data_IF_127063173735
#
_entry.id   IF_127063173735
#
_cell.length_a   1.000
_cell.length_b   1.000
_cell.length_c   1.000
_cell.angle_alpha   90.00
_cell.angle_beta   90.00
_cell.angle_gamma   90.00
#
_symmetry.space_group_name_H-M   'P 1'
#
loop_
_entity.id
_entity.type
_entity.pdbx_description
1 polymer ?
#
# COMPACT_ATOMS: atom_id res chain seq x y z
N UNK A 1 -2.44 -55.60 -2.45
CA UNK A 1 -3.79 -54.51 -2.95
C UNK A 1 -4.70 -54.00 -1.33
N UNK A 2 -4.38 -53.19 -0.29
CA UNK A 2 -5.20 -52.64 0.40
C UNK A 2 -5.95 -51.29 -0.56
N UNK A 3 -7.46 -51.50 -0.46
CA UNK A 3 -8.02 -50.96 -0.73
C UNK A 3 -7.83 -49.31 0.20
N UNK A 4 -7.75 -48.62 -1.01
CA UNK A 4 -8.29 -47.09 -0.64
C UNK A 4 -9.73 -47.17 0.26
N UNK A 5 -9.60 -46.58 1.35
CA UNK A 5 -10.64 -46.81 2.13
C UNK A 5 -11.62 -45.50 1.36
N UNK A 6 -12.92 -46.37 1.52
CA UNK A 6 -14.32 -45.32 0.85
C UNK A 6 -14.10 -43.42 1.38
N UNK A 7 -13.51 -43.73 3.00
CA UNK A 7 -13.73 -42.27 3.50
C UNK A 7 -13.00 -41.02 2.79
N UNK A 8 -12.31 -41.54 1.97
CA UNK A 8 -11.27 -40.80 1.32
C UNK A 8 -11.85 -39.72 0.44
N UNK A 9 -12.57 -40.51 -0.13
CA UNK A 9 -13.40 -39.36 -1.09
C UNK A 9 -14.26 -38.37 -0.87
N UNK A 10 -14.36 -36.81 -1.72
CA UNK A 10 -14.94 -35.88 -1.67
C UNK A 10 -17.00 -36.01 -1.32
N UNK A 11 -17.11 -35.63 -0.59
CA UNK A 11 -19.01 -36.09 -0.58
C UNK A 11 -19.34 -35.50 -1.32
N UNK A 12 -20.69 -35.25 -1.56
CA UNK A 12 -21.08 -34.63 -2.46
C UNK A 12 -21.78 -33.50 -1.99
N UNK A 13 -22.09 -33.10 -0.48
CA UNK A 13 -21.57 -31.88 0.27
C UNK A 13 -20.72 -31.02 0.45
N UNK A 14 -19.32 -31.41 -0.30
CA UNK A 14 -17.74 -30.55 -0.45
C UNK A 14 -18.28 -30.50 -1.38
N UNK A 15 -18.77 -31.15 -2.35
CA UNK A 15 -18.44 -30.39 -3.90
C UNK A 15 -19.41 -29.47 -4.25
N UNK A 16 -20.55 -29.77 -3.37
CA UNK A 16 -21.72 -28.27 -3.21
C UNK A 16 -21.26 -26.94 -2.99
N UNK A 17 -20.60 -27.67 -1.76
CA UNK A 17 -19.70 -26.32 -0.93
C UNK A 17 -18.98 -25.32 -1.20
N UNK A 18 -18.04 -26.12 -2.28
CA UNK A 18 -16.71 -25.60 -3.07
C UNK A 18 -17.55 -24.74 -4.34
N UNK A 19 -18.61 -25.66 -4.64
CA UNK A 19 -19.83 -24.62 -5.65
C UNK A 19 -20.05 -23.13 -5.58
N UNK A 20 -20.77 -23.88 -4.32
CA UNK A 20 -20.99 -22.16 -3.35
C UNK A 20 -19.97 -20.83 -3.11
N UNK A 21 -18.74 -21.49 -3.11
CA UNK A 21 -18.00 -20.57 -2.93
C UNK A 21 -17.56 -19.73 -4.45
N UNK A 22 -17.45 -21.00 -5.50
CA UNK A 22 -16.27 -20.42 -6.38
C UNK A 22 -17.76 -19.90 -7.14
N UNK A 23 -18.65 -19.87 -6.97
CA UNK A 23 -20.44 -19.24 -7.28
C UNK A 23 -20.28 -17.48 -6.76
N UNK A 24 -19.63 -18.01 -5.43
CA UNK A 24 -20.06 -16.30 -4.87
C UNK A 24 -18.72 -15.31 -5.15
N UNK A 25 -17.80 -16.26 -5.40
CA UNK A 25 -16.41 -15.38 -5.42
C UNK A 25 -16.77 -14.76 -6.82
N UNK A 26 -17.17 -15.59 -8.01
CA UNK A 26 -17.66 -14.95 -9.42
C UNK A 26 -18.58 -13.98 -9.17
N UNK A 27 -19.97 -13.92 -8.81
CA UNK A 27 -21.10 -13.20 -8.52
C UNK A 27 -20.40 -11.79 -7.30
N UNK A 28 -19.46 -11.93 -6.95
CA UNK A 28 -19.15 -10.69 -6.20
C UNK A 28 -17.92 -10.04 -7.05
N UNK A 29 -17.15 -10.48 -7.92
CA UNK A 29 -16.25 -10.30 -9.01
C UNK A 29 -17.11 -8.99 -9.91
N UNK A 30 -18.52 -9.89 -10.16
CA UNK A 30 -19.44 -9.53 -11.52
C UNK A 30 -20.59 -8.19 -10.87
N UNK A 31 -20.60 -8.24 -9.48
CA UNK A 31 -21.96 -7.01 -8.95
C UNK A 31 -20.93 -6.13 -8.37
N UNK A 32 -19.18 -6.17 -8.29
CA UNK A 32 -18.30 -5.50 -8.06
C UNK A 32 -17.59 -5.36 -8.46
N UNK A 33 -16.79 -5.13 -9.70
CA UNK A 33 -15.95 -5.55 -10.66
C UNK A 33 -14.59 -4.43 -10.00
N UNK A 34 -13.11 -4.95 -9.73
CA UNK A 34 -12.12 -4.55 -9.35
C UNK A 34 -12.36 -3.13 -10.09
N UNK A 35 -11.96 -1.95 -9.17
CA UNK A 35 -11.33 -0.92 -9.49
C UNK A 35 -9.99 -0.22 -9.36
N UNK A 36 -8.99 -0.01 -10.16
CA UNK A 36 -7.66 0.46 -10.38
C UNK A 36 -7.48 1.59 -10.42
N UNK A 37 -8.40 2.63 -10.42
CA UNK A 37 -8.25 3.90 -10.66
C UNK A 37 -9.70 4.37 -9.21
N UNK A 38 -8.92 5.94 -8.70
CA UNK A 38 -9.76 6.18 -7.23
C UNK A 38 -11.53 6.13 -8.26
N UNK A 39 -12.21 6.27 -7.61
CA UNK A 39 -13.91 6.28 -8.10
C UNK A 39 -14.09 7.23 -7.18
N UNK A 40 -14.44 8.59 -8.40
CA UNK A 40 -15.11 9.79 -8.02
C UNK A 40 -16.60 9.54 -7.62
N UNK A 41 -17.35 9.67 -6.75
CA UNK A 41 -18.70 10.03 -6.49
C UNK A 41 -19.27 9.50 -4.73
N UNK A 42 -20.31 9.85 -4.50
CA UNK A 42 -20.82 8.89 -3.15
C UNK A 42 -20.84 7.91 -3.68
N UNK A 43 -20.44 6.90 -2.42
CA UNK A 43 -20.36 5.13 -2.33
C UNK A 43 -21.45 5.38 -0.19
N UNK A 44 -21.89 4.37 -0.77
CA UNK A 44 -22.79 3.90 0.42
C UNK A 44 -22.21 3.44 1.56
N UNK A 45 -22.63 4.29 2.68
CA UNK A 45 -22.10 3.91 4.07
C UNK A 45 -21.75 2.52 4.26
N UNK A 46 -22.64 1.73 4.46
CA UNK A 46 -23.53 0.41 4.61
C UNK A 46 -21.45 -0.07 3.90
N UNK A 47 -21.83 0.04 2.65
CA UNK A 47 -20.71 -0.81 1.70
C UNK A 47 -18.76 -0.16 2.38
N UNK A 48 -18.89 1.00 2.65
CA UNK A 48 -18.07 1.13 3.38
C UNK A 48 -17.52 0.51 4.69
N UNK A 49 -18.64 0.52 5.60
CA UNK A 49 -18.44 -0.13 6.87
C UNK A 49 -17.94 -1.14 6.60
N UNK A 50 -18.88 -2.06 5.86
CA UNK A 50 -18.70 -4.10 5.65
C UNK A 50 -17.20 -3.76 5.01
N UNK A 51 -16.38 -2.56 4.09
CA UNK A 51 -15.02 -2.65 3.67
C UNK A 51 -14.28 -2.75 4.25
N UNK A 52 -14.15 -2.11 5.74
CA UNK A 52 -12.98 -1.52 6.74
C UNK A 52 -13.26 -3.03 7.79
N UNK A 53 -13.97 -4.04 7.25
CA UNK A 53 -13.69 -5.32 7.91
C UNK A 53 -12.52 -6.16 6.88
N UNK A 54 -12.18 -6.02 6.28
CA UNK A 54 -11.27 -6.42 5.22
C UNK A 54 -9.72 -6.94 6.12
N UNK A 55 -9.51 -6.13 7.04
CA UNK A 55 -8.08 -6.56 8.30
C UNK A 55 -8.84 -7.60 8.64
N UNK A 56 -10.28 -8.10 9.01
CA UNK A 56 -10.37 -8.66 9.94
C UNK A 56 -10.83 -10.02 9.47
N UNK A 57 -11.26 -9.66 7.99
CA UNK A 57 -11.38 -11.06 7.10
C UNK A 57 -10.08 -11.59 6.43
N UNK A 58 -9.04 -11.00 6.51
CA UNK A 58 -7.44 -11.67 6.05
C UNK A 58 -7.06 -12.43 7.05
N UNK A 59 -7.49 -12.38 8.39
CA UNK A 59 -6.36 -12.84 9.44
C UNK A 59 -6.89 -14.87 9.61
N UNK A 60 -8.22 -14.75 8.90
CA UNK A 60 -9.02 -16.25 9.01
C UNK A 60 -7.94 -17.20 7.89
N UNK A 61 -8.06 -16.49 6.56
CA UNK A 61 -7.85 -17.05 5.33
C UNK A 61 -6.12 -17.49 5.89
N UNK A 62 -5.45 -16.52 6.08
CA UNK A 62 -4.07 -16.68 5.98
C UNK A 62 -3.49 -17.20 7.24
N UNK A 63 -4.06 -17.65 8.28
CA UNK A 63 -3.95 -18.65 9.63
C UNK A 63 -4.07 -19.80 8.71
N UNK A 64 -5.55 -19.96 8.34
CA UNK A 64 -6.05 -21.55 7.46
C UNK A 64 -5.31 -21.99 6.14
N UNK A 65 -4.79 -20.92 5.20
CA UNK A 65 -3.84 -21.48 4.34
C UNK A 65 -2.46 -21.85 4.79
N UNK A 66 -1.52 -20.80 6.14
CA UNK A 66 -0.40 -21.02 6.23
C UNK A 66 -0.35 -22.07 6.99
N UNK A 67 -1.31 -22.65 7.85
CA UNK A 67 -1.55 -24.00 8.65
C UNK A 67 -1.83 -25.17 7.70
N UNK A 68 -2.26 -25.11 6.37
CA UNK A 68 -2.01 -26.03 5.18
C UNK A 68 -1.31 -26.11 4.75
N UNK A 69 -0.36 -25.21 4.43
CA UNK A 69 0.81 -25.19 4.24
C UNK A 69 1.95 -26.00 4.94
N UNK A 70 1.88 -26.33 5.93
CA UNK A 70 2.51 -27.14 7.12
C UNK A 70 1.95 -28.56 6.69
N UNK A 71 0.59 -29.35 6.59
CA UNK A 71 -0.06 -30.41 6.51
C UNK A 71 0.13 -30.37 5.25
N UNK A 72 0.33 -29.86 4.12
CA UNK A 72 0.75 -29.97 2.95
C UNK A 72 2.25 -30.69 2.91
N UNK A 73 3.18 -30.56 3.62
CA UNK A 73 4.10 -30.94 3.72
C UNK A 73 3.87 -32.28 4.32
N UNK A 74 3.40 -32.55 5.30
CA UNK A 74 3.09 -34.01 5.55
C UNK A 74 2.48 -35.09 4.85
N UNK A 75 1.65 -34.13 4.03
CA UNK A 75 0.53 -34.99 2.87
C UNK A 75 1.45 -35.24 1.43
N UNK A 76 2.85 -34.97 1.27
CA UNK A 76 3.74 -34.92 0.35
C UNK A 76 4.14 -37.44 0.39
N UNK A 77 3.67 -37.76 2.10
CA UNK A 77 4.11 -39.17 2.27
C UNK A 77 2.97 -39.50 2.13
N UNK A 78 2.39 -40.29 1.29
CA UNK A 78 1.43 -41.67 1.45
C UNK A 78 0.78 -41.58 3.05
N UNK A 79 1.55 -41.93 3.58
CA UNK A 79 0.67 -42.21 4.90
C UNK A 79 0.37 -40.97 5.52
N UNK A 80 0.72 -39.73 5.26
CA UNK A 80 0.52 -38.12 5.57
C UNK A 80 -0.73 -38.23 4.87
N UNK A 81 -0.36 -38.74 3.34
CA UNK A 81 -2.27 -38.22 3.01
C UNK A 81 -3.19 -38.81 3.50
N UNK A 82 -2.84 -40.01 3.57
CA UNK A 82 -4.10 -40.92 4.70
C UNK A 82 -4.85 -40.54 6.15
N UNK A 83 -3.67 -39.79 6.61
CA UNK A 83 -3.86 -39.38 7.41
C UNK A 83 -4.38 -38.17 8.21
N UNK A 84 -4.34 -36.86 7.24
CA UNK A 84 -4.14 -35.45 7.40
C UNK A 84 -5.29 -35.01 6.28
N UNK A 85 -5.08 -36.00 4.58
CA UNK A 85 -6.02 -35.25 3.77
C UNK A 85 -7.41 -34.69 3.81
N UNK A 86 -8.05 -35.38 4.56
CA UNK A 86 -9.40 -35.06 4.86
C UNK A 86 -9.18 -33.63 5.80
N UNK A 87 -8.35 -33.57 6.90
CA UNK A 87 -8.15 -32.23 7.36
C UNK A 87 -7.39 -30.89 6.65
N UNK A 88 -6.64 -31.53 5.64
CA UNK A 88 -6.35 -30.56 5.11
C UNK A 88 -7.28 -29.92 4.05
N UNK A 89 -8.30 -31.14 3.17
CA UNK A 89 -9.45 -30.51 2.66
C UNK A 89 -10.35 -29.40 2.92
N UNK A 90 -10.70 -29.70 4.67
CA UNK A 90 -11.46 -28.89 5.52
C UNK A 90 -10.55 -27.38 5.45
N UNK A 91 -9.13 -27.75 6.22
CA UNK A 91 -8.28 -26.31 6.22
C UNK A 91 -8.26 -25.48 4.77
N UNK A 92 -8.14 -25.87 3.71
CA UNK A 92 -8.61 -25.34 2.13
C UNK A 92 -9.86 -24.65 1.98
N UNK A 93 -10.60 -25.63 2.32
CA UNK A 93 -12.11 -25.05 2.43
C UNK A 93 -12.58 -23.80 3.21
N UNK A 94 -12.26 -24.07 4.34
CA UNK A 94 -12.46 -22.15 5.21
C UNK A 94 -11.60 -21.45 4.60
N UNK A 95 -10.19 -21.63 4.22
CA UNK A 95 -8.89 -20.70 3.68
C UNK A 95 -9.80 -20.34 2.54
N UNK A 96 -10.03 -20.95 1.73
CA UNK A 96 -10.73 -20.58 0.27
C UNK A 96 -12.26 -19.31 0.76
N UNK A 97 -12.85 -20.31 1.25
CA UNK A 97 -13.95 -19.09 1.97
C UNK A 97 -13.09 -18.13 2.70
N UNK A 98 -12.30 -17.77 3.65
CA UNK A 98 -12.01 -16.63 4.44
C UNK A 98 -11.39 -15.53 2.75
N UNK A 99 -10.53 -16.38 2.35
CA UNK A 99 -9.91 -15.60 1.10
C UNK A 99 -10.90 -14.83 0.15
N UNK A 100 -11.95 -15.63 -0.45
CA UNK A 100 -13.08 -14.76 -0.81
C UNK A 100 -13.73 -13.66 -0.46
N UNK A 101 -14.46 -13.76 1.18
CA UNK A 101 -14.28 -12.78 1.97
C UNK A 101 -13.40 -12.05 2.28
N UNK A 102 -12.02 -11.89 2.27
CA UNK A 102 -11.09 -10.92 2.16
C UNK A 102 -11.17 -10.10 0.87
N UNK A 103 -11.40 -10.76 -0.45
CA UNK A 103 -11.48 -10.26 -1.49
C UNK A 103 -12.46 -9.07 -1.90
N UNK A 104 -13.73 -9.74 -1.38
CA UNK A 104 -15.19 -8.91 -1.35
C UNK A 104 -14.88 -7.45 -0.25
N UNK A 105 -14.61 -7.96 0.49
CA UNK A 105 -14.26 -6.59 1.71
C UNK A 105 -13.07 -5.89 1.47
N UNK A 106 -12.34 -6.12 0.29
CA UNK A 106 -10.89 -5.85 -0.37
C UNK A 106 -11.50 -4.63 -1.04
N UNK A 107 -12.19 -5.09 -1.93
CA UNK A 107 -12.93 -4.46 -3.04
C UNK A 107 -13.66 -3.19 -2.54
N UNK A 108 -14.64 -3.62 -1.62
CA UNK A 108 -15.55 -3.03 -0.80
C UNK A 108 -14.70 -1.34 -0.24
N UNK A 109 -13.37 -1.66 0.46
CA UNK A 109 -12.59 -0.91 0.68
C UNK A 109 -11.92 -0.05 0.27
N UNK A 110 -11.56 -0.35 -1.22
CA UNK A 110 -11.33 0.30 -2.22
C UNK A 110 -11.68 1.55 -2.84
N UNK A 111 -13.14 1.06 -2.13
CA UNK A 111 -14.19 2.10 -2.67
C UNK A 111 -14.01 3.36 -1.79
N UNK A 112 -13.76 3.55 -0.67
CA UNK A 112 -13.54 4.33 0.52
C UNK A 112 -12.70 5.82 -0.40
N UNK A 113 -12.03 6.14 -1.22
CA UNK A 113 -11.06 6.43 -2.21
C UNK A 113 -9.77 6.38 -1.43
N UNK A 114 -8.46 7.08 -2.01
CA UNK A 114 -7.11 7.70 -1.09
C UNK A 114 -6.54 6.29 -1.28
N UNK A 115 -6.88 5.09 -2.39
CA UNK A 115 -6.10 3.52 -2.75
C UNK A 115 -5.79 4.20 -4.06
N UNK A 116 -4.23 4.40 -4.31
CA UNK A 116 -4.30 4.11 -5.87
C UNK A 116 -2.66 4.22 -5.94
N UNK A 117 -2.25 3.60 -7.42
CA UNK A 117 -0.84 3.87 -7.83
C UNK A 117 -0.41 2.34 -8.29
N UNK A 118 0.44 2.05 -8.57
CA UNK A 118 0.94 0.83 -8.35
C UNK A 118 1.29 -0.02 -7.41
N UNK A 119 1.68 0.17 -6.33
CA UNK A 119 1.43 -1.15 -4.64
C UNK A 119 -0.15 -1.14 -5.11
N UNK A 120 -1.41 -0.65 -5.06
CA UNK A 120 -2.65 -0.94 -4.74
C UNK A 120 -3.16 -1.57 -5.87
N UNK A 121 -2.52 -1.23 -6.77
CA UNK A 121 -3.18 -2.41 -8.33
C UNK A 121 -2.35 -3.32 -8.22
N UNK A 122 -1.39 -3.88 -8.39
CA UNK A 122 -0.73 -5.01 -7.94
C UNK A 122 -1.13 -5.77 -6.45
N UNK A 123 -1.47 -5.22 -5.45
CA UNK A 123 -2.15 -5.85 -4.15
C UNK A 123 -3.53 -6.15 -4.36
N UNK A 124 -4.40 -5.59 -5.22
CA UNK A 124 -5.53 -6.00 -5.85
C UNK A 124 -5.42 -7.12 -6.70
N UNK A 125 -4.47 -6.86 -7.90
CA UNK A 125 -4.38 -8.05 -8.68
C UNK A 125 -3.76 -9.24 -8.17
N UNK A 126 -2.91 -9.28 -7.37
CA UNK A 126 -2.35 -10.21 -6.65
C UNK A 126 -3.18 -11.39 -5.44
N UNK A 127 -3.98 -10.42 -4.89
CA UNK A 127 -5.34 -11.02 -3.94
C UNK A 127 -6.07 -11.89 -5.26
N UNK A 128 -6.53 -11.15 -5.81
CA UNK A 128 -8.00 -11.62 -7.20
C UNK A 128 -7.12 -13.33 -7.86
N UNK A 129 -6.00 -13.01 -8.22
CA UNK A 129 -5.17 -13.92 -9.09
C UNK A 129 -5.10 -15.10 -8.09
N UNK A 130 -4.35 -15.11 -6.73
CA UNK A 130 -4.10 -15.39 -5.97
C UNK A 130 -5.30 -16.31 -5.57
N UNK A 131 -6.53 -16.07 -5.19
CA UNK A 131 -7.62 -15.98 -4.65
C UNK A 131 -7.69 -17.38 -5.64
N UNK A 132 -8.09 -17.06 -7.09
CA UNK A 132 -8.67 -17.81 -8.04
C UNK A 132 -8.02 -18.75 -8.24
N UNK A 133 -6.63 -18.60 -8.09
CA UNK A 133 -5.73 -19.86 -7.81
C UNK A 133 -5.86 -20.93 -6.71
N UNK A 134 -5.98 -20.41 -5.52
CA UNK A 134 -6.57 -21.12 -4.45
C UNK A 134 -7.92 -21.80 -4.44
N UNK A 135 -8.75 -21.28 -5.42
CA UNK A 135 -9.97 -21.77 -5.83
C UNK A 135 -10.03 -22.98 -6.80
N UNK A 136 -9.30 -23.07 -7.81
CA UNK A 136 -8.63 -23.93 -8.80
C UNK A 136 -8.04 -24.93 -8.31
N UNK A 137 -6.86 -24.56 -7.27
CA UNK A 137 -6.25 -25.86 -6.50
C UNK A 137 -7.51 -26.67 -5.40
N UNK A 138 -8.72 -26.06 -5.02
CA UNK A 138 -9.98 -27.04 -4.12
C UNK A 138 -10.47 -27.74 -4.88
N UNK A 139 -10.94 -26.99 -5.81
CA UNK A 139 -11.12 -28.65 -7.18
C UNK A 139 -10.10 -29.57 -7.93
N UNK A 140 -9.03 -29.09 -8.00
CA UNK A 140 -7.96 -30.06 -8.33
C UNK A 140 -8.06 -30.95 -7.05
N UNK A 141 -7.70 -30.65 -6.18
CA UNK A 141 -7.50 -31.27 -4.87
C UNK A 141 -8.86 -32.40 -4.67
N UNK A 142 -10.12 -31.93 -4.84
CA UNK A 142 -10.84 -33.00 -4.92
C UNK A 142 -11.36 -33.96 -5.66
N UNK A 143 -11.04 -33.46 -7.12
CA UNK A 143 -11.04 -34.27 -8.53
C UNK A 143 -9.60 -35.72 -8.00
N UNK A 144 -8.00 -34.84 -7.58
CA UNK A 144 -7.40 -35.97 -7.04
C UNK A 144 -7.52 -36.64 -6.13
N UNK A 145 -8.27 -36.88 -5.13
CA UNK A 145 -9.15 -37.12 -4.00
C UNK A 145 -9.64 -38.71 -4.71
N UNK A 146 -10.72 -37.91 -5.45
CA UNK A 146 -12.13 -38.57 -6.09
C UNK A 146 -11.61 -39.89 -7.28
N UNK A 147 -10.24 -39.20 -7.77
CA UNK A 147 -10.08 -40.22 -8.80
C UNK A 147 -8.72 -40.95 -8.45
N UNK A 148 -8.15 -40.99 -7.24
CA UNK A 148 -7.25 -41.61 -6.50
C UNK A 148 -5.88 -41.18 -7.37
N UNK A 149 -5.53 -40.48 -8.13
CA UNK A 149 -4.49 -39.95 -9.03
C UNK A 149 -4.05 -38.95 -8.41
N UNK A 150 -2.54 -39.09 -8.07
CA UNK A 150 -1.37 -38.81 -7.33
C UNK A 150 -0.71 -37.91 -8.05
N UNK A 151 -0.84 -37.28 -9.90
CA UNK A 151 -0.49 -36.35 -10.67
C UNK A 151 -1.44 -35.65 -10.58
N UNK A 152 -2.42 -35.49 -10.10
CA UNK A 152 -3.55 -34.74 -9.84
C UNK A 152 -3.35 -33.56 -8.37
N UNK A 153 -3.02 -34.57 -7.66
CA UNK A 153 -2.46 -34.15 -6.09
C UNK A 153 -1.12 -33.43 -5.80
N UNK A 154 -0.37 -34.04 -7.34
CA UNK A 154 1.17 -32.97 -6.99
C UNK A 154 0.86 -32.27 -7.93
N UNK A 155 0.09 -31.70 -8.97
CA UNK A 155 -0.62 -30.97 -9.49
C UNK A 155 -1.00 -29.75 -8.30
N UNK A 156 -2.19 -29.97 -7.98
CA UNK A 156 -2.79 -29.35 -6.61
C UNK A 156 -1.80 -28.67 -5.97
N UNK A 157 -1.04 -29.57 -5.23
CA UNK A 157 0.20 -28.52 -4.35
C UNK A 157 0.66 -27.56 -5.06
N UNK A 158 1.46 -27.97 -6.41
CA UNK A 158 2.21 -26.99 -6.74
C UNK A 158 1.67 -25.68 -6.95
N UNK A 159 0.06 -25.50 -7.69
CA UNK A 159 -0.54 -24.46 -7.56
C UNK A 159 -1.01 -24.20 -6.50
N UNK A 160 -0.99 -24.76 -5.52
CA UNK A 160 -1.50 -23.94 -4.05
C UNK A 160 -0.21 -23.49 -3.57
N UNK A 161 1.19 -24.12 -3.60
CA UNK A 161 2.30 -23.11 -3.24
C UNK A 161 2.26 -22.25 -3.84
N UNK A 162 2.26 -22.14 -5.22
CA UNK A 162 2.42 -20.95 -6.03
C UNK A 162 1.20 -19.62 -5.69
N UNK A 163 -0.03 -20.40 -5.69
CA UNK A 163 -0.82 -19.29 -5.28
C UNK A 163 -0.71 -18.41 -3.80
N UNK A 164 -0.60 -19.33 -3.20
CA UNK A 164 -0.12 -18.62 -1.78
C UNK A 164 1.16 -17.83 -1.36
N UNK A 165 1.78 -18.31 -2.23
CA UNK A 165 3.40 -17.37 -2.61
C UNK A 165 3.02 -15.80 -3.28
N UNK A 166 2.06 -16.25 -4.38
CA UNK A 166 1.61 -15.01 -4.85
C UNK A 166 0.72 -14.46 -4.06
N UNK A 167 0.11 -14.69 -3.05
CA UNK A 167 -0.80 -14.19 -1.98
C UNK A 167 -0.14 -12.95 -0.91
N UNK A 168 1.19 -13.85 -0.79
CA UNK A 168 2.11 -13.20 0.24
C UNK A 168 2.74 -12.05 -0.62
N UNK A 169 3.08 -12.09 -2.30
CA UNK A 169 3.18 -10.84 -2.63
C UNK A 169 2.31 -10.03 -2.56
N UNK A 170 1.45 -10.90 -2.62
CA UNK A 170 0.13 -9.33 -2.66
C UNK A 170 -0.21 -8.81 -1.17
N UNK A 171 0.06 -9.68 0.18
CA UNK A 171 0.59 -9.05 1.27
C UNK A 171 1.43 -7.86 1.86
N UNK A 172 2.47 -8.49 0.97
CA UNK A 172 3.71 -7.60 0.73
C UNK A 172 3.37 -6.28 0.44
N UNK A 173 2.98 -5.92 -0.90
CA UNK A 173 2.50 -4.16 -1.25
C UNK A 173 1.14 -4.09 -0.25
N UNK A 174 0.25 -5.06 0.44
CA UNK A 174 -0.86 -4.54 1.19
C UNK A 174 0.13 -3.58 2.58
N UNK A 175 1.30 -4.30 2.74
CA UNK A 175 1.94 -3.98 4.49
C UNK A 175 2.46 -2.18 3.59
N UNK A 176 3.01 -2.34 1.99
CA UNK A 176 3.84 -1.03 2.02
C UNK A 176 2.76 0.41 2.27
N UNK A 177 1.08 -0.11 1.97
CA UNK A 177 0.05 1.05 1.73
C UNK A 177 -0.03 1.35 3.54
N UNK A 178 -0.12 0.31 4.17
CA UNK A 178 -0.12 0.79 5.23
C UNK A 178 0.55 1.05 6.62
N UNK A 179 1.65 0.66 6.19
CA UNK A 179 2.92 1.10 7.06
C UNK A 179 4.32 1.55 6.10
N UNK A 180 3.90 2.06 4.97
CA UNK A 180 5.19 2.20 4.08
C UNK A 180 6.22 1.41 3.07
N UNK A 181 6.73 1.97 2.48
CA UNK A 181 7.34 0.96 1.31
C UNK A 181 8.67 0.22 1.91
N UNK A 182 9.02 1.16 2.56
CA UNK A 182 10.29 0.75 3.56
C UNK A 182 10.32 -0.41 4.88
N UNK A 183 8.66 -0.92 4.69
CA UNK A 183 8.80 -1.67 6.41
C UNK A 183 9.16 -2.68 6.52
N UNK A 184 9.51 -3.59 5.36
CA UNK A 184 9.94 -5.16 5.20
C UNK A 184 11.59 -4.61 5.19
N UNK A 185 12.02 -4.06 4.30
CA UNK A 185 13.54 -3.47 3.65
C UNK A 185 14.40 -2.59 4.87
N UNK A 186 13.43 -2.20 5.63
CA UNK A 186 14.15 -1.25 6.60
C UNK A 186 15.57 -2.08 7.45
N UNK A 187 14.97 -3.06 7.86
CA UNK A 187 15.59 -4.28 8.66
C UNK A 187 16.59 -5.42 7.93
N UNK A 188 16.34 -5.40 6.60
CA UNK A 188 16.37 -6.67 5.51
C UNK A 188 18.24 -6.70 4.99
N UNK A 189 18.94 -7.73 5.49
CA UNK A 189 20.27 -7.70 5.34
C UNK A 189 20.57 -7.55 3.95
N UNK A 190 21.72 -6.68 3.48
CA UNK A 190 22.15 -5.91 2.38
C UNK A 190 22.09 -6.88 1.12
N UNK A 191 22.64 -8.18 1.16
CA UNK A 191 22.25 -9.06 -0.10
C UNK A 191 20.38 -9.63 -0.72
N UNK A 192 19.98 -9.15 0.67
CA UNK A 192 18.33 -9.56 0.40
C UNK A 192 17.86 -8.43 0.46
N UNK A 193 18.18 -7.03 0.84
CA UNK A 193 17.46 -6.06 0.80
C UNK A 193 17.46 -5.76 -1.07
N UNK A 194 18.50 -5.57 -1.29
CA UNK A 194 18.54 -4.60 -2.59
C UNK A 194 18.02 -5.99 -4.01
N UNK A 195 17.88 -6.94 -3.63
CA UNK A 195 16.96 -7.98 -4.79
C UNK A 195 15.78 -7.57 -3.88
N UNK A 196 14.85 -7.66 -3.27
CA UNK A 196 13.87 -7.31 -2.55
C UNK A 196 13.15 -6.03 -3.26
N UNK A 197 14.07 -5.06 -3.29
CA UNK A 197 13.87 -3.68 -3.83
C UNK A 197 13.91 -3.91 -5.14
N UNK A 198 14.88 -4.34 -6.01
CA UNK A 198 15.00 -4.91 -7.47
C UNK A 198 13.45 -5.50 -7.84
N UNK A 199 13.39 -6.56 -7.43
CA UNK A 199 11.73 -7.08 -7.70
C UNK A 199 10.45 -6.63 -7.32
N UNK A 200 10.42 -5.44 -6.50
CA UNK A 200 9.54 -4.84 -6.54
C UNK A 200 9.43 -3.78 -7.43
N UNK A 201 10.86 -2.84 -7.52
CA UNK A 201 10.53 -2.37 -9.05
C UNK A 201 10.14 -2.84 -10.25
N UNK A 202 10.89 -4.09 -10.45
CA UNK A 202 10.45 -4.65 -11.67
C UNK A 202 8.78 -5.19 -11.85
N UNK A 203 8.44 -5.47 -10.80
CA UNK A 203 6.62 -5.64 -10.60
C UNK A 203 6.18 -4.71 -10.86
N UNK A 204 6.62 -3.40 -10.16
CA UNK A 204 5.77 -2.12 -10.28
C UNK A 204 5.35 -1.72 -11.74
N UNK A 205 6.46 -1.86 -12.83
CA UNK A 205 7.07 -1.57 -14.09
C UNK A 205 5.91 -2.40 -14.84
N UNK A 206 5.12 -3.10 -14.45
CA UNK A 206 4.07 -4.41 -14.97
C UNK A 206 2.42 -3.09 -14.92
N UNK A 207 2.45 -2.49 -14.14
CA UNK A 207 1.29 -1.29 -13.38
C UNK A 207 1.14 -0.05 -13.80
N UNK A 208 2.48 0.57 -13.35
CA UNK A 208 2.73 1.54 -13.19
C UNK A 208 2.75 2.21 -15.02
N UNK A 209 1.90 3.36 -15.56
CA UNK A 209 1.97 3.33 -16.94
C UNK A 209 3.39 3.76 -16.80
N UNK A 210 4.12 3.34 -18.34
CA UNK A 210 5.27 4.13 -18.54
C UNK A 210 5.54 5.43 -18.30
N UNK A 211 6.46 5.67 -17.40
CA UNK A 211 6.47 7.40 -16.70
C UNK A 211 7.06 7.83 -18.35
N UNK A 212 6.09 8.56 -18.84
CA UNK A 212 6.04 9.45 -20.38
C UNK A 212 7.72 9.81 -20.55
N UNK A 213 8.63 9.56 -21.33
CA UNK A 213 9.99 9.54 -20.97
C UNK A 213 10.42 11.25 -20.78
N UNK A 214 9.92 11.68 -19.47
CA UNK A 214 11.39 13.10 -19.38
C UNK A 214 12.18 13.28 -20.33
N UNK A 215 11.75 14.43 -21.32
CA UNK A 215 12.85 14.49 -21.76
C UNK A 215 13.95 15.09 -20.73
N UNK A 216 14.70 14.17 -20.78
CA UNK A 216 16.09 15.30 -19.61
C UNK A 216 16.47 15.90 -20.95
N UNK A 217 16.62 16.89 -20.35
CA UNK A 217 18.21 17.79 -21.24
C UNK A 217 18.96 17.15 -20.22
N UNK A 218 19.89 16.55 -21.67
CA UNK A 218 21.20 15.91 -20.74
C UNK A 218 21.95 17.25 -20.93
N UNK A 219 22.34 17.58 -19.65
CA UNK A 219 23.35 18.40 -19.06
C UNK A 219 22.94 19.12 -17.56
N UNK A 220 22.84 18.24 -16.83
CA UNK A 220 23.28 18.77 -15.09
C UNK A 220 24.06 17.71 -14.65
N UNK A 221 25.58 18.51 -14.51
CA UNK A 221 26.63 17.67 -14.30
C UNK A 221 26.15 17.20 -12.81
N UNK A 222 27.40 16.29 -12.27
CA UNK A 222 27.28 15.65 -10.56
C UNK A 222 27.16 16.05 -9.76
N UNK A 223 25.78 16.25 -9.15
CA UNK A 223 25.53 17.17 -7.87
C UNK A 223 26.99 16.51 -6.87
N UNK A 224 27.41 17.68 -6.79
CA UNK A 224 28.62 17.66 -5.78
C UNK A 224 27.69 17.33 -4.15
N UNK A 225 28.26 16.41 -3.39
CA UNK A 225 27.77 16.68 -1.78
C UNK A 225 28.78 17.82 -1.41
N UNK A 226 28.21 18.27 -0.80
CA UNK A 226 28.75 19.38 0.36
C UNK A 226 29.57 18.58 1.36
N UNK A 227 30.54 19.18 1.61
CA UNK A 227 31.26 18.69 3.29
C UNK A 227 30.66 19.33 4.08
N UNK A 228 30.90 18.69 5.01
CA UNK A 228 30.44 18.67 6.69
C UNK A 228 31.11 20.38 7.05
N UNK A 229 30.44 20.87 7.30
CA UNK A 229 30.59 22.16 7.61
C UNK A 229 30.05 23.99 6.94
N UNK A 230 29.10 23.88 7.19
CA UNK A 230 28.03 24.79 6.90
C UNK A 230 28.11 25.73 7.93
N UNK A 231 28.48 26.54 7.77
CA UNK A 231 27.84 28.33 8.35
C UNK A 231 26.61 28.64 7.88
N UNK A 232 26.00 29.43 9.08
CA UNK A 232 24.35 30.00 8.17
C UNK A 232 24.01 29.87 7.11
N UNK A 233 24.79 31.09 6.40
CA UNK A 233 24.84 31.58 5.33
C UNK A 233 25.21 30.66 3.72
N UNK A 234 25.01 29.05 4.19
CA UNK A 234 24.88 28.31 2.86
C UNK A 234 23.56 27.84 3.14
N UNK A 235 22.71 27.87 4.24
CA UNK A 235 21.43 27.27 4.23
C UNK A 235 20.63 27.90 3.67
N UNK A 236 19.88 26.80 2.38
CA UNK A 236 18.41 27.01 1.87
C UNK A 236 16.92 27.37 2.78
N UNK A 237 16.02 28.21 2.84
CA UNK A 237 14.91 28.53 3.26
C UNK A 237 14.27 26.80 2.87
N UNK A 238 14.26 26.83 2.22
CA UNK A 238 12.78 25.43 1.68
C UNK A 238 13.98 24.35 2.48
N UNK A 239 15.02 23.98 1.89
CA UNK A 239 15.68 22.70 2.26
C UNK A 239 15.98 22.34 3.53
N UNK A 240 16.63 23.35 4.32
CA UNK A 240 16.75 23.71 5.98
C UNK A 240 15.79 24.28 7.37
N UNK A 241 14.21 25.13 6.59
CA UNK A 241 13.35 25.25 7.48
C UNK A 241 12.52 24.71 6.87
N UNK A 242 12.10 24.75 5.72
CA UNK A 242 10.44 23.94 4.96
C UNK A 242 10.33 22.34 5.62
N UNK A 243 11.47 21.71 4.79
CA UNK A 243 11.48 20.50 4.57
C UNK A 243 11.09 19.43 5.87
N UNK A 244 11.87 20.31 7.28
CA UNK A 244 11.69 19.19 7.99
C UNK A 244 10.61 19.39 8.70
N UNK A 245 9.98 20.52 8.70
CA UNK A 245 8.05 21.50 9.15
C UNK A 245 7.69 19.96 8.36
N UNK A 246 8.05 19.68 6.96
CA UNK A 246 6.87 18.75 5.96
C UNK A 246 7.22 17.71 6.42
N UNK A 247 8.36 17.12 7.21
CA UNK A 247 8.80 16.04 6.90
C UNK A 247 8.35 15.26 8.38
N UNK A 248 7.74 16.43 9.41
CA UNK A 248 7.38 16.02 10.42
C UNK A 248 5.48 16.13 10.47
N UNK A 249 5.32 16.44 10.03
CA UNK A 249 3.84 17.06 9.54
C UNK A 249 2.84 16.34 8.48
N UNK A 250 3.73 16.16 7.06
CA UNK A 250 3.06 16.33 6.27
C UNK A 250 3.48 14.80 5.28
N UNK A 251 4.52 15.07 5.60
CA UNK A 251 5.58 13.32 4.82
C UNK A 251 5.54 12.09 5.40
N UNK A 252 4.15 12.36 6.44
CA UNK A 252 3.65 10.67 6.90
C UNK A 252 2.19 10.05 6.12
N UNK A 253 2.10 11.44 5.25
CA UNK A 253 0.75 11.01 4.47
C UNK A 253 0.45 11.41 3.03
N UNK A 254 1.96 12.01 2.69
CA UNK A 254 2.40 12.57 1.17
C UNK A 254 4.22 12.69 1.00
N UNK A 255 3.96 11.45 0.91
CA UNK A 255 5.29 10.68 0.28
C UNK A 255 5.22 9.61 -0.61
N UNK A 256 6.51 8.94 -1.10
CA UNK A 256 6.51 8.03 -2.04
C UNK A 256 5.35 6.65 -1.84
N UNK A 257 5.68 6.70 -0.52
CA UNK A 257 4.65 5.13 -0.04
C UNK A 257 3.53 5.29 0.31
N UNK A 258 2.74 6.77 0.60
CA UNK A 258 1.61 7.32 0.58
C UNK A 258 1.33 8.61 0.32
N UNK A 259 0.20 8.25 -0.95
CA UNK A 259 0.00 9.82 -1.46
C UNK A 259 -1.46 9.54 -1.08
N UNK A 260 -1.78 10.33 -0.09
CA UNK A 260 -3.36 10.88 0.07
C UNK A 260 -3.34 11.97 -1.13
N UNK A 261 -4.75 11.80 -1.61
CA UNK A 261 -5.03 13.19 -2.41
C UNK A 261 -4.00 13.30 -3.85
N UNK A 262 -3.71 11.96 -4.01
CA UNK A 262 -2.22 12.49 -5.08
C UNK A 262 -1.08 13.44 -5.07
N UNK A 263 -1.04 14.37 -3.70
CA UNK A 263 -0.61 14.92 -3.35
C UNK A 263 1.19 14.21 -2.48
N UNK A 264 2.22 14.43 -3.21
CA UNK A 264 3.77 14.60 -3.14
C UNK A 264 4.33 15.27 -2.07
N UNK A 265 4.76 15.77 -0.87
CA UNK A 265 5.36 16.89 -0.30
C UNK A 265 7.03 16.43 0.52
N UNK A 266 7.39 15.25 -0.64
CA UNK A 266 8.72 15.08 -0.17
C UNK A 266 10.30 15.35 -0.91
N UNK A 267 9.27 15.97 -2.29
CA UNK A 267 10.47 16.84 -3.18
C UNK A 267 9.80 18.43 -3.30
N UNK A 268 10.92 19.49 -3.66
CA UNK A 268 10.12 20.60 -3.66
C UNK A 268 9.26 20.71 -5.10
N UNK A 269 9.73 19.99 -6.42
CA UNK A 269 9.54 19.29 -7.79
C UNK A 269 8.11 18.62 -7.90
N UNK A 270 7.79 17.61 -6.97
CA UNK A 270 6.51 17.19 -6.27
C UNK A 270 5.66 17.98 -5.31
N UNK A 271 5.71 18.98 -4.85
CA UNK A 271 4.54 19.42 -3.90
C UNK A 271 4.05 20.97 -5.20
N UNK A 272 5.19 21.08 -5.51
CA UNK A 272 4.82 22.18 -6.56
C UNK A 272 4.28 21.68 -7.66
N UNK A 273 4.20 20.56 -8.07
CA UNK A 273 3.25 19.68 -9.01
C UNK A 273 1.51 19.70 -8.23
N UNK A 274 1.40 19.81 -7.49
CA UNK A 274 0.17 19.32 -6.80
C UNK A 274 -0.46 17.88 -6.52
N UNK A 275 -1.53 18.15 -6.40
CA UNK A 275 -2.25 16.80 -6.14
C UNK A 275 -4.00 16.74 -6.73
N UNK A 276 -4.28 15.50 -7.28
CA UNK A 276 -5.89 15.35 -7.63
C UNK A 276 -6.71 16.57 -7.12
N UNK A 277 -6.90 17.36 -6.15
CA UNK A 277 -7.62 18.30 -5.89
C UNK A 277 -6.63 19.55 -6.62
N UNK A 278 -5.84 19.79 -7.32
CA UNK A 278 -5.02 20.75 -7.77
C UNK A 278 -3.74 21.12 -7.71
N UNK A 279 -3.30 22.59 -7.90
CA UNK A 279 -2.01 23.04 -7.28
C UNK A 279 -2.13 23.19 -5.42
N UNK A 280 -1.03 22.82 -5.10
CA UNK A 280 -1.00 22.50 -3.42
C UNK A 280 -0.45 23.62 -3.18
N UNK A 281 0.85 24.13 -3.85
CA UNK A 281 1.05 25.87 -3.63
C UNK A 281 0.89 26.79 -5.02
N UNK A 282 0.59 27.73 -4.73
CA UNK A 282 0.73 28.79 -5.61
C UNK A 282 2.00 29.79 -5.45
N UNK A 283 2.89 30.28 -5.69
CA UNK A 283 3.90 30.96 -6.29
C UNK A 283 3.22 32.75 -5.71
N UNK A 284 3.58 33.11 -5.20
CA UNK A 284 2.83 34.36 -4.68
C UNK A 284 1.65 35.14 -4.28
N UNK A 285 0.79 33.73 -3.72
CA UNK A 285 -0.64 33.78 -3.73
C UNK A 285 -0.71 32.41 -2.49
N UNK A 286 -0.16 32.79 -1.14
CA UNK A 286 -0.92 32.21 0.02
C UNK A 286 -2.22 31.55 0.41
N UNK A 287 -2.41 32.82 -0.17
CA UNK A 287 -5.03 32.85 -0.13
C UNK A 287 -5.08 31.92 -0.84
N UNK A 288 -4.77 31.78 -2.31
CA UNK A 288 -4.99 30.58 -3.04
C UNK A 288 -4.21 29.36 -3.10
N UNK A 289 -3.66 29.19 -2.08
CA UNK A 289 -2.68 28.12 -2.15
C UNK A 289 -3.83 26.97 -1.53
N UNK A 290 -3.93 26.30 -2.14
CA UNK A 290 -4.60 24.92 -1.70
C UNK A 290 -3.99 23.98 0.28
N UNK A 291 -2.72 23.67 -0.13
CA UNK A 291 -2.36 23.47 1.33
C UNK A 291 -2.15 24.55 2.58
N UNK A 292 -2.65 25.89 2.19
CA UNK A 292 -2.78 26.62 3.39
C UNK A 292 -4.55 27.06 3.49
N UNK A 293 -5.41 26.41 2.36
CA UNK A 293 -6.74 26.28 2.89
C UNK A 293 -7.23 25.43 4.11
N UNK A 294 -6.27 24.32 3.46
CA UNK A 294 -6.81 23.11 3.71
C UNK A 294 -5.69 22.90 5.79
N UNK A 295 -5.08 23.99 5.75
CA UNK A 295 -4.47 23.57 7.38
C UNK A 295 -5.22 24.78 7.81
N UNK A 296 -5.97 25.70 7.26
CA UNK A 296 -6.73 26.94 7.88
C UNK A 296 -7.87 26.22 8.74
N UNK A 297 -8.85 24.31 8.08
CA UNK A 297 -10.01 24.45 8.29
C UNK A 297 -10.26 24.01 9.58
N UNK A 298 -11.50 23.93 9.86
CA UNK A 298 -11.37 23.44 11.51
C UNK A 298 -10.86 21.81 11.67
N UNK A 299 -10.68 21.27 12.41
CA UNK A 299 -9.80 20.17 12.72
C UNK A 299 -10.53 19.06 12.74
N UNK A 300 -12.33 19.43 12.85
CA UNK A 300 -12.90 18.51 12.67
C UNK A 300 -13.58 18.49 11.28
N UNK A 301 -13.04 18.80 10.19
CA UNK A 301 -13.10 18.86 8.56
C UNK A 301 -12.27 17.75 8.24
N UNK A 302 -13.06 17.34 7.50
CA UNK A 302 -12.52 15.94 7.05
C UNK A 302 -11.65 16.35 5.83
N UNK A 303 -11.16 17.59 5.36
CA UNK A 303 -10.48 17.83 4.48
C UNK A 303 -9.10 18.46 5.52
N UNK A 304 -9.22 18.93 6.41
CA UNK A 304 -8.03 19.65 7.40
C UNK A 304 -7.11 18.74 7.32
N UNK A 305 -6.06 19.48 7.40
CA UNK A 305 -4.63 18.57 7.08
C UNK A 305 -3.95 19.98 8.07
N UNK A 306 -2.88 18.99 8.99
CA UNK A 306 -2.83 17.34 9.39
C UNK A 306 -3.78 16.67 9.61
N UNK A 307 -4.73 15.76 9.30
CA UNK A 307 -5.65 15.25 10.29
C UNK A 307 -6.04 15.19 12.01
N UNK A 308 -7.33 14.88 12.13
CA UNK A 308 -7.20 15.49 13.86
C UNK A 308 -6.23 14.08 14.61
N UNK A 309 -5.72 14.73 15.21
CA UNK A 309 -4.59 13.49 16.34
C UNK A 309 -3.42 13.53 15.73
N UNK A 310 -2.80 13.95 14.41
CA UNK A 310 -1.98 14.56 14.06
C UNK A 310 -1.27 14.85 14.60
N UNK A 311 0.13 15.69 14.54
CA UNK A 311 0.88 17.03 14.84
C UNK A 311 0.44 17.85 13.91
N UNK A 312 -0.31 19.14 14.58
CA UNK A 312 -0.52 19.87 13.71
C UNK A 312 0.82 21.15 13.22
N UNK A 313 0.34 22.28 12.29
CA UNK A 313 1.35 23.04 12.48
C UNK A 313 1.70 24.04 13.22
N UNK A 314 2.28 24.83 13.77
CA UNK A 314 1.89 25.93 14.85
C UNK A 314 2.38 27.13 14.14
N UNK A 315 1.74 28.15 14.81
CA UNK A 315 1.36 29.50 14.22
C UNK A 315 2.36 30.17 13.51
N UNK A 316 3.53 30.19 14.00
CA UNK A 316 4.49 30.00 13.68
C UNK A 316 5.42 29.70 12.57
N UNK A 317 4.96 28.22 12.30
CA UNK A 317 5.41 27.25 11.04
C UNK A 317 4.43 28.00 10.32
N UNK A 318 2.63 27.96 10.54
CA UNK A 318 1.94 28.20 9.37
C UNK A 318 2.53 30.02 8.43
N UNK A 319 3.03 30.39 9.32
CA UNK A 319 3.51 32.09 8.86
C UNK A 319 4.54 31.62 8.19
N UNK A 320 5.41 30.95 8.28
CA UNK A 320 6.87 30.86 7.72
C UNK A 320 6.53 30.17 6.25
N UNK A 321 5.62 28.91 6.32
CA UNK A 321 5.17 28.75 5.25
C UNK A 321 4.42 29.68 4.38
N UNK A 322 3.59 30.17 5.13
CA UNK A 322 3.06 31.63 3.81
C UNK A 322 4.04 32.28 3.45
N UNK A 323 4.93 32.90 4.19
CA UNK A 323 5.78 33.88 3.72
C UNK A 323 6.70 33.43 2.69
N UNK A 324 7.24 31.92 2.84
CA UNK A 324 7.58 31.27 1.53
C UNK A 324 6.78 31.55 0.55
N UNK A 325 5.53 31.44 0.52
CA UNK A 325 5.15 30.89 -0.83
C UNK A 325 4.26 32.44 -1.10
N UNK A 326 4.47 33.47 -0.31
CA UNK A 326 4.81 35.31 -0.82
C UNK A 326 5.69 35.50 -1.53
N UNK A 327 6.60 35.29 -1.27
CA UNK A 327 8.30 35.22 -1.50
C UNK A 327 8.24 34.57 -3.07
N UNK A 328 7.27 33.49 -3.63
CA UNK A 328 7.43 33.09 -4.27
C UNK A 328 7.96 31.52 -4.47
N UNK A 329 7.59 30.77 -3.73
CA UNK A 329 8.33 30.01 -3.02
C UNK A 329 9.43 28.89 -3.84
N UNK A 330 10.27 30.15 -3.47
CA UNK A 330 11.81 29.54 -4.15
C UNK A 330 12.55 28.28 -3.71
N UNK A 331 12.42 27.39 -4.60
CA UNK A 331 13.72 26.18 -3.60
C UNK A 331 14.91 26.59 -3.53
N UNK A 332 15.75 27.58 -4.13
CA UNK A 332 17.14 27.85 -3.74
C UNK A 332 17.41 29.18 -2.77
N UNK A 333 16.17 29.86 -2.55
CA UNK A 333 16.32 30.46 -1.69
C UNK A 333 17.28 31.03 -0.28
N UNK A 334 18.49 31.67 0.20
CA UNK A 334 19.08 31.44 0.42
C UNK A 334 18.76 32.22 1.66
N UNK A 335 19.28 31.99 3.02
CA UNK A 335 18.81 31.95 4.44
C UNK A 335 19.01 33.71 4.93
N UNK A 336 20.55 34.26 4.27
CA UNK A 336 21.04 35.47 4.20
C UNK A 336 20.22 36.58 3.51
N UNK A 337 19.78 36.15 2.06
CA UNK A 337 19.03 36.98 1.46
C UNK A 337 17.34 36.51 1.64
N UNK A 338 16.71 35.99 2.49
CA UNK A 338 15.74 36.15 2.83
C UNK A 338 15.49 37.18 3.76
N UNK A 339 14.29 38.15 3.45
CA UNK A 339 13.77 39.09 4.29
C UNK A 339 12.99 38.68 5.22
N UNK A 340 13.49 37.74 5.96
CA UNK A 340 12.20 37.15 6.95
C UNK A 340 11.92 38.38 8.02
N UNK A 341 11.05 38.68 8.52
CA UNK A 341 10.51 38.73 9.79
C UNK A 341 10.78 38.79 11.43
N UNK A 342 11.72 39.28 11.80
CA UNK A 342 12.31 39.19 13.38
C UNK A 342 11.78 38.10 14.10
N UNK A 343 10.29 37.91 14.15
CA UNK A 343 9.73 36.70 14.59
C UNK A 343 10.34 35.45 14.00
N UNK A 344 9.55 35.56 12.56
CA UNK A 344 10.02 34.50 11.76
C UNK A 344 11.65 33.75 12.08
N UNK A 345 12.48 34.68 11.65
CA UNK A 345 13.95 34.55 11.86
C UNK A 345 14.40 33.43 12.92
N UNK A 346 13.81 33.80 14.01
CA UNK A 346 13.35 32.76 15.29
C UNK A 346 12.96 31.60 15.15
N UNK A 347 11.89 31.72 14.59
CA UNK A 347 11.41 30.43 14.58
C UNK A 347 12.18 29.20 13.41
N UNK A 348 12.61 29.88 12.02
CA UNK A 348 13.18 29.64 11.37
C UNK A 348 14.78 28.87 12.03
N UNK A 349 15.16 29.55 13.00
CA UNK A 349 16.31 29.02 13.30
C UNK A 349 16.14 28.30 14.56
N UNK A 350 14.55 28.15 15.20
CA UNK A 350 14.70 26.66 15.96
C UNK A 350 14.19 25.47 15.26
N UNK A 351 13.88 25.91 14.07
CA UNK A 351 13.40 24.27 13.43
C UNK A 351 14.90 23.89 12.92
N UNK A 352 15.68 25.30 12.34
CA UNK A 352 17.60 24.47 11.76
C UNK A 352 17.79 24.39 13.15
N UNK A 353 17.60 23.95 14.35
CA UNK A 353 18.41 23.69 15.30
C UNK A 353 17.76 22.31 15.90
N UNK A 354 17.12 21.77 15.39
CA UNK A 354 15.85 20.77 15.77
C UNK A 354 15.46 20.77 16.85
N UNK A 355 14.53 22.09 16.90
CA UNK A 355 13.42 22.27 18.52
C UNK A 355 12.25 22.70 17.03
N UNK A 356 11.18 21.97 17.65
CA UNK A 356 10.06 22.41 17.69
C UNK A 356 10.06 23.92 17.85
N UNK A 357 9.46 24.91 17.05
CA UNK A 357 9.24 26.03 17.54
C UNK A 357 7.70 26.20 18.29
N UNK A 358 7.49 26.77 19.54
CA UNK A 358 7.08 26.96 20.65
C UNK A 358 5.73 27.44 19.89
#
# INVERSE_FOLDING_TARGET
MSSFDSSSKPRMGTWALALLIILGYVTVLIAFPPRFEPVEGETSSLLLFIGRFHPIFLHLPVGALGLLCLMELGCLTRSGEEKLGGAALLTLLVGSAGAVMAVLAGILLSREGGYAGGNFSLHQTLAIIGTSGILLALVVRMLGMGQEERGLLHFYRALFFASFGLMGLGAHFGGNMSHGSKYLTAHAPEPLKSRMIAMENWMLGFVEKPKAELETPDTLPPAETPPVGATSSDKLVFQHVLMPIFEAKCNTCHNEDKTKGGLRMDTYALLMQGGDSGESVIPGKPDESLAIERILLPEDDDEHMPPKGKEQMTADELALFRWWIEQGASETLKMDEAKLPENLKTAAEAVMKGQTAS
#
